data_IF_642292384558
#
_entry.id   IF_642292384558
#
_cell.length_a   1.000
_cell.length_b   1.000
_cell.length_c   1.000
_cell.angle_alpha   90.00
_cell.angle_beta   90.00
_cell.angle_gamma   90.00
#
_symmetry.space_group_name_H-M   'P 1'
#
loop_
_entity.id
_entity.type
_entity.pdbx_description
1 polymer ?
#
# COMPACT_ATOMS: atom_id res chain seq x y z
N UNK A 1 -1.69 -15.05 -14.87
CA UNK A 1 -2.34 -16.38 -15.74
C UNK A 1 -2.83 -17.49 -14.17
N UNK A 2 -3.84 -18.27 -14.12
CA UNK A 2 -4.62 -18.63 -13.70
C UNK A 2 -4.17 -19.68 -12.56
N UNK A 3 -2.58 -19.46 -12.48
CA UNK A 3 -1.93 -20.04 -11.14
C UNK A 3 -1.38 -19.10 -10.17
N UNK A 4 -1.31 -18.09 -10.56
CA UNK A 4 -1.38 -16.82 -9.81
C UNK A 4 -2.81 -16.45 -8.66
N UNK A 5 -3.84 -16.99 -9.09
CA UNK A 5 -5.10 -17.36 -8.04
C UNK A 5 -4.87 -18.78 -6.84
N UNK A 6 -4.39 -19.30 -7.15
CA UNK A 6 -3.66 -20.17 -6.01
C UNK A 6 -2.77 -19.68 -4.75
N UNK A 7 -1.88 -18.96 -4.94
CA UNK A 7 -1.01 -18.32 -3.68
C UNK A 7 -2.38 -17.82 -2.64
N UNK A 8 -1.78 -17.48 -1.24
CA UNK A 8 -2.03 -16.92 -0.24
C UNK A 8 -2.31 -15.74 -0.52
N UNK A 9 -2.81 -15.00 -0.22
CA UNK A 9 -2.86 -13.26 -0.30
C UNK A 9 -3.25 -12.29 1.07
N UNK A 10 -2.40 -11.89 1.81
CA UNK A 10 -2.55 -10.58 2.35
C UNK A 10 -3.31 -9.12 2.49
N UNK A 11 -3.46 -8.76 3.44
CA UNK A 11 -4.17 -7.46 3.08
C UNK A 11 -6.15 -7.95 3.32
N UNK A 12 -6.50 -6.55 3.70
CA UNK A 12 -7.96 -6.37 3.70
C UNK A 12 -8.64 -7.05 2.33
N UNK A 13 -7.89 -6.67 1.20
CA UNK A 13 -8.80 -7.56 -0.35
C UNK A 13 -8.72 -8.83 -0.27
N UNK A 14 -8.27 -9.86 0.32
CA UNK A 14 -8.36 -11.44 0.73
C UNK A 14 -9.28 -11.28 1.35
N UNK A 15 -9.72 -10.94 2.45
CA UNK A 15 -10.96 -10.66 3.60
C UNK A 15 -12.39 -10.13 2.57
N UNK A 16 -12.09 -9.31 2.20
CA UNK A 16 -13.90 -8.52 1.57
C UNK A 16 -13.96 -9.06 0.30
N UNK A 17 -13.09 -10.15 -0.56
CA UNK A 17 -13.58 -11.04 -1.88
C UNK A 17 -12.73 -11.84 -1.71
N UNK A 18 -13.61 -12.89 -0.86
CA UNK A 18 -12.84 -14.42 -0.48
C UNK A 18 -13.05 -14.75 -2.18
N UNK A 19 -14.38 -14.98 -2.77
CA UNK A 19 -13.95 -15.65 -3.88
C UNK A 19 -12.98 -15.18 -4.86
N UNK A 20 -12.53 -14.02 -4.77
CA UNK A 20 -10.90 -13.43 -5.82
C UNK A 20 -9.77 -14.23 -5.55
N UNK A 21 -9.89 -14.60 -4.28
CA UNK A 21 -8.31 -15.24 -3.66
C UNK A 21 -8.23 -16.60 -3.05
N UNK A 22 -7.39 -17.50 -3.17
CA UNK A 22 -7.77 -18.87 -2.52
C UNK A 22 -7.22 -18.74 -0.73
N UNK A 23 -6.91 -17.81 0.00
CA UNK A 23 -6.66 -18.03 1.38
C UNK A 23 -6.08 -16.56 1.52
N UNK A 24 -6.90 -16.00 2.50
CA UNK A 24 -6.53 -14.64 3.20
C UNK A 24 -5.29 -15.10 4.69
N UNK A 25 -4.06 -14.48 4.51
CA UNK A 25 -3.59 -14.33 5.29
C UNK A 25 -3.25 -13.75 6.65
N UNK A 26 -2.77 -14.47 7.79
CA UNK A 26 -2.67 -13.37 8.52
C UNK A 26 -1.41 -13.14 9.52
N UNK A 27 -1.06 -11.75 9.84
CA UNK A 27 -1.72 -10.37 10.21
C UNK A 27 -2.68 -10.36 9.25
N UNK A 28 -3.64 -9.67 9.08
CA UNK A 28 -3.96 -8.43 7.97
C UNK A 28 -3.42 -7.31 8.07
N UNK A 29 -2.66 -6.64 8.88
CA UNK A 29 -1.58 -5.48 8.42
C UNK A 29 -0.60 -6.09 9.01
N UNK A 30 0.52 -4.87 8.65
CA UNK A 30 1.86 -4.89 9.01
C UNK A 30 2.06 -4.90 10.03
N UNK A 31 2.83 -6.01 10.90
CA UNK A 31 2.96 -5.99 12.15
C UNK A 31 4.72 -4.99 12.44
N UNK A 32 4.69 -4.05 13.24
CA UNK A 32 5.47 -3.57 13.94
C UNK A 32 6.81 -4.13 14.56
N UNK A 33 6.44 -5.34 15.13
CA UNK A 33 7.45 -5.99 15.67
C UNK A 33 8.08 -6.54 14.56
N UNK A 34 7.54 -6.81 13.21
CA UNK A 34 8.38 -7.82 12.48
C UNK A 34 8.98 -6.97 11.37
N UNK A 35 8.46 -5.67 11.45
CA UNK A 35 9.32 -4.69 10.40
C UNK A 35 10.25 -4.55 11.40
N UNK A 36 10.63 -4.23 12.96
CA UNK A 36 11.48 -4.18 13.11
C UNK A 36 12.80 -5.28 13.42
N UNK A 37 12.33 -6.63 12.86
CA UNK A 37 13.28 -7.36 13.25
C UNK A 37 14.08 -7.89 11.66
N UNK A 38 13.15 -7.06 11.05
CA UNK A 38 13.47 -7.58 10.02
C UNK A 38 14.85 -6.66 9.56
N UNK A 39 14.58 -4.94 9.94
CA UNK A 39 15.68 -4.41 9.91
C UNK A 39 16.87 -4.53 10.88
N UNK A 40 16.70 -4.76 11.78
CA UNK A 40 17.94 -5.61 12.87
C UNK A 40 18.80 -6.70 11.89
N UNK A 41 17.57 -7.68 11.77
CA UNK A 41 18.18 -9.02 10.86
C UNK A 41 18.92 -8.25 9.57
N UNK A 42 19.15 -6.99 9.26
CA UNK A 42 19.60 -6.66 7.90
C UNK A 42 18.89 -7.29 6.50
N UNK A 43 17.90 -7.87 6.75
CA UNK A 43 17.00 -8.19 5.47
C UNK A 43 15.97 -7.67 4.65
N UNK A 44 16.42 -6.04 4.86
CA UNK A 44 15.55 -5.10 3.63
C UNK A 44 16.42 -4.31 3.88
N UNK A 45 16.19 -3.12 2.62
CA UNK A 45 16.89 -1.91 2.45
C UNK A 45 16.18 -1.11 3.22
N UNK A 46 16.71 -0.09 3.68
CA UNK A 46 16.06 1.29 4.14
C UNK A 46 15.54 2.14 3.51
N UNK A 47 15.09 2.71 3.01
CA UNK A 47 14.50 4.17 2.39
C UNK A 47 14.48 5.09 3.06
N UNK A 48 14.57 6.33 2.61
CA UNK A 48 14.21 7.83 3.52
C UNK A 48 12.72 7.65 3.98
N UNK A 49 12.30 8.42 4.99
CA UNK A 49 10.82 8.41 5.63
C UNK A 49 9.75 8.90 4.45
N UNK A 50 10.04 9.36 3.19
CA UNK A 50 9.30 9.58 2.06
C UNK A 50 8.56 8.47 1.83
N UNK A 51 6.72 8.97 1.55
CA UNK A 51 6.07 8.27 1.17
C UNK A 51 6.55 8.22 -0.17
N UNK A 52 6.37 6.40 -0.36
CA UNK A 52 6.15 5.48 -1.43
C UNK A 52 4.99 5.56 -2.60
N UNK A 53 5.09 6.41 -3.46
CA UNK A 53 3.91 6.22 -4.30
C UNK A 53 3.76 5.19 -5.88
N UNK A 54 3.00 4.17 -5.50
CA UNK A 54 3.37 3.19 -6.49
C UNK A 54 2.50 3.49 -7.85
N UNK A 55 1.60 4.89 -7.93
CA UNK A 55 1.64 5.77 -8.97
C UNK A 55 2.07 6.90 -8.89
N UNK A 56 2.61 7.38 -9.66
CA UNK A 56 2.69 9.29 -9.82
C UNK A 56 1.26 9.49 -9.36
N UNK A 57 0.97 10.11 -8.34
CA UNK A 57 -0.22 11.01 -8.28
C UNK A 57 -0.48 11.91 -9.26
N UNK A 58 -1.58 11.78 -9.78
CA UNK A 58 -1.64 12.50 -11.24
C UNK A 58 -2.38 13.26 -10.60
N UNK A 59 -2.33 13.88 -9.62
CA UNK A 59 -2.90 15.25 -8.51
C UNK A 59 -2.03 16.34 -9.15
N UNK A 60 -2.57 16.69 -9.71
CA UNK A 60 -2.10 18.34 -10.45
C UNK A 60 -2.09 18.93 -9.28
N UNK A 61 -0.91 19.90 -8.52
CA UNK A 61 -1.03 20.63 -7.61
C UNK A 61 -2.46 21.44 -8.12
N UNK A 62 -3.24 22.09 -6.90
CA UNK A 62 -4.21 23.19 -6.85
C UNK A 62 -3.80 24.75 -7.33
N UNK A 63 -4.44 24.59 -8.69
CA UNK A 63 -4.49 25.82 -9.48
C UNK A 63 -4.82 27.28 -8.41
N UNK A 64 -4.16 28.54 -8.38
CA UNK A 64 -4.77 29.53 -7.53
C UNK A 64 -5.85 29.43 -7.69
N UNK A 65 -6.81 30.08 -6.15
CA UNK A 65 -7.46 30.17 -6.15
C UNK A 65 -8.74 31.35 -6.78
N UNK A 66 -9.31 30.87 -7.70
CA UNK A 66 -10.20 32.40 -8.53
C UNK A 66 -10.56 33.23 -7.83
N UNK A 67 -9.89 34.39 -7.95
CA UNK A 67 -10.71 35.93 -7.82
C UNK A 67 -12.40 36.04 -7.51
N UNK A 68 -12.59 36.27 -6.34
CA UNK A 68 -14.38 36.89 -6.45
C UNK A 68 -14.36 38.52 -6.61
N UNK A 69 -13.22 38.42 -6.18
CA UNK A 69 -13.32 40.20 -6.82
C UNK A 69 -13.64 40.76 -7.96
N UNK A 70 -15.24 41.13 -8.30
CA UNK A 70 -15.35 41.93 -9.23
C UNK A 70 -14.61 43.49 -9.55
N UNK A 71 -13.52 43.27 -10.63
CA UNK A 71 -12.94 44.37 -10.84
C UNK A 71 -14.32 45.38 -10.66
#
# INVERSE_FOLDING_TARGET
GLAERRLPAAGAGARLYPDAFARALQPEYPSAAHLAAAVVARAVEILPPDPLYLRRPDATPPSARKSVLTR
#
